data_IF_787711234522
#
_entry.id   IF_787711234522
#
_cell.length_a   1.000
_cell.length_b   1.000
_cell.length_c   1.000
_cell.angle_alpha   90.00
_cell.angle_beta   90.00
_cell.angle_gamma   90.00
#
_symmetry.space_group_name_H-M   'P 1'
#
loop_
_entity.id
_entity.type
_entity.pdbx_description
1 polymer ?
#
# COMPACT_ATOMS: atom_id res chain seq x y z
N UNK A 1 8.02 27.78 1.20
CA UNK A 1 7.58 27.17 2.15
C UNK A 1 5.66 26.77 2.21
N UNK A 2 5.31 28.12 1.77
CA UNK A 2 3.42 27.75 1.58
C UNK A 2 2.96 27.03 0.21
N UNK A 3 3.74 26.94 -0.26
CA UNK A 3 3.45 25.97 -1.78
C UNK A 3 3.70 24.82 -1.54
N UNK A 4 4.59 24.13 -0.62
CA UNK A 4 5.39 22.87 -0.30
C UNK A 4 4.16 21.97 0.47
N UNK A 5 3.74 23.37 1.63
CA UNK A 5 2.80 22.56 3.01
C UNK A 5 1.38 22.60 2.26
N UNK A 6 1.23 23.10 1.27
CA UNK A 6 -0.32 23.07 0.65
C UNK A 6 -0.01 21.93 -0.47
N UNK A 7 1.12 21.56 -1.31
CA UNK A 7 1.08 20.32 -2.34
C UNK A 7 1.14 19.02 -1.02
N UNK A 8 1.71 19.15 0.27
CA UNK A 8 1.69 17.91 0.99
C UNK A 8 0.32 17.83 1.64
N UNK A 9 -0.67 19.22 1.70
CA UNK A 9 -1.71 18.46 2.27
C UNK A 9 -2.80 17.74 1.24
N UNK A 10 -2.61 18.08 -0.10
CA UNK A 10 -3.45 17.76 -1.21
C UNK A 10 -3.10 16.75 -1.07
N UNK A 11 -2.03 16.13 -1.37
CA UNK A 11 -1.29 14.57 -1.15
C UNK A 11 -2.04 14.00 -0.52
N UNK A 12 -2.24 14.40 1.15
CA UNK A 12 -2.87 14.06 2.03
C UNK A 12 -4.17 13.83 1.77
N UNK A 13 -4.51 14.31 1.33
CA UNK A 13 -6.15 14.74 1.52
C UNK A 13 -6.91 13.25 0.11
N UNK A 14 -6.07 13.37 -1.04
CA UNK A 14 -5.87 12.65 -2.25
C UNK A 14 -5.34 11.55 -1.81
N UNK A 15 -4.63 10.58 -0.75
CA UNK A 15 -4.51 9.70 -0.71
C UNK A 15 -5.62 9.30 0.77
N UNK A 16 -6.06 10.12 1.50
CA UNK A 16 -7.53 9.78 2.19
C UNK A 16 -8.53 9.68 2.37
N UNK A 17 -9.18 10.58 0.83
CA UNK A 17 -10.36 10.22 0.40
C UNK A 17 -10.09 9.62 -0.49
N UNK A 18 -9.28 8.86 -1.05
CA UNK A 18 -9.47 7.40 -2.22
C UNK A 18 -10.20 6.32 -1.42
N UNK A 19 -11.64 6.06 -2.38
CA UNK A 19 -12.41 4.72 -2.39
C UNK A 19 -11.31 3.71 -2.25
N UNK A 20 -10.74 3.66 -2.91
CA UNK A 20 -9.57 2.25 -3.14
C UNK A 20 -8.61 2.15 -1.91
N UNK A 21 -8.56 1.02 -1.26
CA UNK A 21 -7.26 0.79 -0.20
C UNK A 21 -6.34 1.27 -0.79
N UNK A 22 -5.35 1.82 -0.12
CA UNK A 22 -3.83 2.35 -0.60
C UNK A 22 -2.71 2.02 0.74
N UNK A 23 -1.79 1.36 0.19
CA UNK A 23 -0.49 1.11 1.04
C UNK A 23 0.58 1.59 0.95
N UNK A 24 1.55 1.98 1.28
CA UNK A 24 2.63 3.10 1.01
C UNK A 24 3.92 1.80 1.94
N UNK A 25 4.50 1.09 1.53
CA UNK A 25 5.31 0.03 1.84
C UNK A 25 7.20 0.77 2.12
N UNK A 26 7.64 0.47 2.47
CA UNK A 26 9.51 0.36 2.52
C UNK A 26 10.27 -0.35 1.17
N UNK A 27 11.66 -0.39 1.15
CA UNK A 27 12.27 -1.55 -0.20
C UNK A 27 11.54 -2.79 0.40
N UNK A 28 12.07 -2.96 1.68
CA UNK A 28 11.38 -4.32 2.35
C UNK A 28 10.36 -5.31 2.28
N UNK A 29 9.08 -4.21 1.82
CA UNK A 29 7.77 -4.92 1.70
C UNK A 29 7.33 -4.26 3.47
N UNK A 30 7.66 -3.36 4.19
CA UNK A 30 7.37 -3.32 5.57
C UNK A 30 6.01 -1.89 5.19
N UNK A 31 5.53 -2.19 5.77
CA UNK A 31 3.94 -0.64 5.87
C UNK A 31 4.47 0.29 6.41
N UNK A 32 4.53 1.61 5.95
CA UNK A 32 4.82 2.59 6.27
C UNK A 32 3.66 3.59 6.73
N UNK A 33 2.60 3.39 5.39
CA UNK A 33 1.53 4.02 5.90
C UNK A 33 0.50 3.23 5.25
N UNK A 34 -0.86 3.57 5.84
CA UNK A 34 -2.16 3.20 4.84
C UNK A 34 -3.55 3.85 5.28
N UNK A 35 -4.00 4.22 4.02
CA UNK A 35 -5.52 5.12 3.38
C UNK A 35 -6.48 4.87 4.56
N UNK A 36 -7.41 5.79 5.00
CA UNK A 36 -8.76 5.50 5.59
C UNK A 36 -9.23 4.49 5.13
N UNK A 37 -9.13 4.32 3.70
CA UNK A 37 -10.32 3.21 2.99
C UNK A 37 -9.92 1.79 2.78
N UNK A 38 -8.62 1.36 3.27
CA UNK A 38 -7.69 0.52 3.53
C UNK A 38 -8.13 -0.15 4.78
N UNK A 39 -8.23 0.60 5.96
CA UNK A 39 -8.84 0.21 7.30
C UNK A 39 -10.42 0.08 7.09
N UNK A 40 -11.28 0.66 6.04
CA UNK A 40 -12.57 0.41 6.20
C UNK A 40 -12.60 -0.67 5.28
N UNK A 41 -12.46 -1.14 4.75
CA UNK A 41 -12.07 -2.24 3.77
C UNK A 41 -12.03 -3.52 4.27
N UNK A 42 -10.59 -3.29 5.05
CA UNK A 42 -10.07 -4.80 5.75
C UNK A 42 -10.06 -4.71 7.26
N UNK A 43 -10.73 -3.71 7.86
CA UNK A 43 -11.12 -3.67 9.22
C UNK A 43 -9.98 -3.72 9.97
N UNK A 44 -8.46 -3.77 9.61
CA UNK A 44 -7.35 -3.40 10.53
C UNK A 44 -7.01 -1.96 10.86
N UNK A 45 -6.35 -1.82 11.94
CA UNK A 45 -6.31 -0.39 11.70
C UNK A 45 -5.36 0.01 11.82
N UNK A 46 -4.50 1.45 11.03
CA UNK A 46 -3.90 1.82 10.93
C UNK A 46 -2.44 1.29 12.24
N UNK A 47 -2.13 1.36 12.82
CA UNK A 47 -1.67 1.01 14.08
C UNK A 47 -1.02 -0.39 14.57
N UNK A 48 -1.95 -1.46 13.81
CA UNK A 48 -1.79 -2.38 13.68
C UNK A 48 -1.32 -3.09 12.41
N UNK A 49 -0.75 -1.88 11.72
CA UNK A 49 -0.34 -2.83 10.45
C UNK A 49 0.76 -2.13 9.95
N UNK A 50 1.25 -0.90 10.67
CA UNK A 50 2.15 -0.34 10.27
C UNK A 50 3.48 -1.09 10.64
N UNK A 51 4.74 -1.11 10.09
CA UNK A 51 5.88 -1.75 10.24
C UNK A 51 5.85 -3.33 9.81
N UNK A 52 4.21 -4.04 10.07
CA UNK A 52 4.25 -5.32 9.41
C UNK A 52 4.04 -5.51 7.52
N UNK A 53 4.57 -6.57 7.46
CA UNK A 53 4.48 -6.88 5.58
C UNK A 53 2.86 -7.37 5.27
N UNK A 54 2.03 -6.48 4.35
CA UNK A 54 1.29 -6.62 3.37
C UNK A 54 0.49 -8.25 3.01
N UNK A 55 1.37 -9.36 3.65
CA UNK A 55 1.04 -10.67 3.39
C UNK A 55 0.09 -11.04 4.12
N UNK A 56 0.05 -10.07 5.33
CA UNK A 56 -1.34 -10.42 6.45
C UNK A 56 -2.64 -10.31 5.90
N UNK A 57 -2.61 -9.90 4.53
CA UNK A 57 -3.67 -9.85 3.89
C UNK A 57 -4.13 -11.03 2.69
N UNK A 58 -3.03 -11.90 2.58
CA UNK A 58 -2.95 -12.64 1.72
C UNK A 58 -4.30 -13.94 2.51
N UNK A 59 -5.01 -13.59 1.09
CA UNK A 59 -6.39 -14.43 1.09
C UNK A 59 -5.92 -16.21 1.21
N UNK A 60 -4.24 -16.35 0.42
CA UNK A 60 -4.07 -17.98 0.08
C UNK A 60 -4.13 -18.31 -1.33
N UNK A 61 -5.05 -17.83 -2.20
CA UNK A 61 -5.08 -18.10 -3.48
C UNK A 61 -4.05 -17.80 -4.71
N UNK A 62 -2.76 -17.16 -4.48
CA UNK A 62 -1.77 -16.89 -5.58
C UNK A 62 -0.28 -17.70 -4.18
N UNK A 63 -0.07 -18.45 -5.31
CA UNK A 63 1.63 -19.48 -5.15
C UNK A 63 2.58 -18.49 -4.80
N UNK A 64 3.49 -19.10 -4.44
CA UNK A 64 4.58 -18.37 -4.36
C UNK A 64 5.56 -17.68 -5.87
N UNK A 65 5.06 -18.57 -7.20
CA UNK A 65 5.76 -18.15 -8.70
C UNK A 65 4.77 -16.82 -8.55
N UNK A 66 3.57 -16.79 -8.10
CA UNK A 66 3.04 -15.13 -8.69
C UNK A 66 2.96 -14.32 -7.98
N UNK A 67 3.94 -14.39 -6.37
CA UNK A 67 4.36 -13.50 -6.17
C UNK A 67 5.96 -13.21 -6.46
N UNK A 68 6.81 -14.14 -6.96
CA UNK A 68 8.08 -14.10 -7.55
C UNK A 68 8.07 -13.39 -8.68
N UNK A 69 6.94 -13.31 -9.56
CA UNK A 69 6.66 -12.44 -10.85
C UNK A 69 5.76 -11.64 -10.50
N UNK A 70 5.46 -11.13 -9.32
CA UNK A 70 5.26 -9.55 -8.45
C UNK A 70 6.06 -8.58 -8.88
N UNK A 71 7.25 -9.15 -7.98
CA UNK A 71 8.34 -8.53 -7.23
C UNK A 71 9.35 -8.66 -7.83
N UNK A 72 9.31 -9.34 -9.38
CA UNK A 72 10.25 -8.95 -10.45
C UNK A 72 9.79 -8.06 -11.36
N UNK A 73 8.29 -7.61 -11.53
CA UNK A 73 8.14 -6.92 -12.00
C UNK A 73 8.17 -5.64 -11.48
N UNK A 74 8.30 -5.36 -9.97
CA UNK A 74 8.42 -3.86 -9.33
C UNK A 74 9.21 -3.97 -9.79
N UNK A 75 10.62 -4.60 -9.70
CA UNK A 75 12.06 -4.25 -9.46
C UNK A 75 12.81 -3.92 -10.73
N UNK A 76 11.82 -4.35 -12.28
CA UNK A 76 12.47 -4.39 -13.22
C UNK A 76 11.25 -2.98 -13.91
N UNK A 77 10.39 -2.70 -13.67
CA UNK A 77 9.48 -1.82 -14.38
C UNK A 77 9.57 -0.41 -13.50
N UNK A 78 9.16 -0.74 -11.90
CA UNK A 78 8.83 0.08 -11.13
C UNK A 78 7.61 -0.13 -10.64
N UNK A 79 5.90 -0.61 -11.38
CA UNK A 79 5.00 -0.44 -11.26
C UNK A 79 4.48 -2.19 -11.71
N UNK A 80 3.25 -2.59 -11.33
CA UNK A 80 2.67 -3.86 -11.27
C UNK A 80 1.51 -3.42 -11.17
N UNK A 81 0.29 -4.22 -11.78
CA UNK A 81 -1.19 -4.25 -11.87
C UNK A 81 -1.23 -6.06 -12.19
N UNK A 82 -2.55 -5.99 -11.18
CA UNK A 82 -3.10 -7.26 -11.02
C UNK A 82 -4.10 -7.42 -9.84
N UNK A 83 -4.50 -8.92 -9.55
CA UNK A 83 -5.50 -9.22 -8.53
C UNK A 83 -4.70 -9.90 -7.65
N UNK A 84 -4.86 -9.67 -6.35
CA UNK A 84 -4.14 -9.80 -5.04
C UNK A 84 -5.12 -11.05 -4.17
#
# INVERSE_FOLDING_TARGET
RKMVETQLSLASQIFNNSQEGMVITDRNANIIDVNTAFTQITGYRSEEVIGKNPRILRSGHHDQGFYQQLWHQLENKGQWKGEF
#
